data_IF_278409299321
#
_entry.id   IF_278409299321
#
_cell.length_a   1.000
_cell.length_b   1.000
_cell.length_c   1.000
_cell.angle_alpha   90.00
_cell.angle_beta   90.00
_cell.angle_gamma   90.00
#
_symmetry.space_group_name_H-M   'P 1'
#
loop_
_entity.id
_entity.type
_entity.pdbx_description
1 polymer ?
#
# COMPACT_ATOMS: atom_id res chain seq x y z
N UNK A 1 -26.46 -9.09 -12.90
CA UNK A 1 -25.97 -8.95 -11.34
C UNK A 1 -24.72 -9.30 -11.78
N UNK A 2 -23.60 -8.78 -11.87
CA UNK A 2 -22.42 -9.43 -11.54
C UNK A 2 -21.64 -8.65 -10.64
N UNK A 3 -21.18 -9.13 -9.89
CA UNK A 3 -20.18 -8.62 -8.70
C UNK A 3 -18.60 -8.62 -8.95
N UNK A 4 -18.38 -6.98 -8.83
CA UNK A 4 -17.16 -6.73 -9.18
C UNK A 4 -16.44 -6.19 -8.12
N UNK A 5 -15.03 -6.96 -7.73
CA UNK A 5 -14.10 -6.30 -6.63
C UNK A 5 -12.83 -6.13 -6.99
N UNK A 6 -12.81 -4.44 -6.98
CA UNK A 6 -11.65 -3.45 -7.40
C UNK A 6 -10.87 -3.66 -6.25
N UNK A 7 -9.38 -4.05 -6.19
CA UNK A 7 -8.80 -3.46 -4.92
C UNK A 7 -7.29 -3.37 -5.19
N UNK A 8 -6.82 -2.99 -4.21
CA UNK A 8 -5.53 -2.05 -4.45
C UNK A 8 -4.56 -3.73 -4.21
N UNK A 9 -3.31 -4.03 -4.88
CA UNK A 9 -2.82 -5.66 -4.46
C UNK A 9 -1.75 -5.70 -3.22
N UNK A 10 -1.55 -4.44 -2.57
CA UNK A 10 -0.63 -4.48 -1.24
C UNK A 10 -1.73 -5.32 0.28
N UNK A 11 -1.47 -5.44 1.35
CA UNK A 11 -2.19 -5.44 2.51
C UNK A 11 -3.37 -4.82 2.87
N UNK A 12 -3.43 -3.26 2.62
CA UNK A 12 -4.79 -2.53 3.10
C UNK A 12 -5.84 -3.02 2.05
N UNK A 13 -5.48 -3.04 0.36
CA UNK A 13 -7.06 -3.20 -0.19
C UNK A 13 -7.39 -4.84 0.00
N UNK A 14 -6.16 -5.91 0.01
CA UNK A 14 -6.23 -7.56 0.47
C UNK A 14 -6.77 -7.51 1.95
N UNK A 15 -6.78 -7.20 3.06
CA UNK A 15 -7.31 -7.36 3.98
C UNK A 15 -9.24 -6.49 3.77
N UNK A 16 -8.82 -5.49 3.49
CA UNK A 16 -10.15 -4.80 3.43
C UNK A 16 -11.13 -5.83 2.74
N UNK A 17 -10.84 -6.05 1.29
CA UNK A 17 -11.76 -6.74 1.00
C UNK A 17 -12.02 -8.78 1.61
N UNK A 18 -11.14 -9.33 2.34
CA UNK A 18 -11.10 -10.22 3.26
C UNK A 18 -12.24 -10.17 4.47
N UNK A 19 -11.96 -8.85 4.65
CA UNK A 19 -13.13 -8.80 5.62
C UNK A 19 -14.46 -8.54 5.05
N UNK A 20 -14.68 -8.14 4.13
CA UNK A 20 -16.23 -7.72 3.33
C UNK A 20 -16.49 -9.10 2.83
N UNK A 21 -15.76 -9.73 2.34
CA UNK A 21 -16.00 -11.21 1.91
C UNK A 21 -16.45 -12.50 2.40
N UNK A 22 -15.81 -12.25 3.91
CA UNK A 22 -16.00 -12.88 5.29
C UNK A 22 -17.71 -12.19 5.93
N UNK A 23 -17.88 -11.33 5.58
CA UNK A 23 -19.12 -10.58 6.39
C UNK A 23 -20.14 -10.95 5.46
N UNK A 24 -20.14 -10.94 4.07
CA UNK A 24 -20.55 -11.07 2.72
C UNK A 24 -20.28 -11.89 2.02
N UNK A 25 -19.91 -12.88 1.66
CA UNK A 25 -19.82 -14.23 0.64
C UNK A 25 -20.57 -13.85 -0.09
N UNK A 26 -19.89 -13.66 -1.30
CA UNK A 26 -20.20 -13.75 -2.99
C UNK A 26 -19.09 -14.11 -3.96
N UNK A 27 -19.54 -14.39 -5.06
CA UNK A 27 -18.39 -15.19 -6.33
C UNK A 27 -18.07 -13.98 -6.79
N UNK A 28 -17.41 -13.19 -6.86
CA UNK A 28 -17.00 -11.83 -7.62
C UNK A 28 -15.78 -12.19 -8.63
N UNK A 29 -15.47 -11.25 -9.81
CA UNK A 29 -14.76 -10.81 -10.60
C UNK A 29 -13.68 -9.80 -9.94
N UNK A 30 -12.47 -10.46 -9.45
CA UNK A 30 -11.39 -9.72 -8.84
C UNK A 30 -10.29 -8.95 -10.24
N UNK A 31 -10.95 -7.96 -10.28
CA UNK A 31 -9.54 -6.35 -10.40
C UNK A 31 -8.60 -5.94 -9.80
N UNK A 32 -7.22 -6.20 -9.62
CA UNK A 32 -5.98 -6.03 -9.01
C UNK A 32 -5.01 -5.89 -9.64
N UNK A 33 -3.97 -5.25 -9.30
CA UNK A 33 -2.62 -5.42 -9.44
C UNK A 33 -1.93 -5.08 -9.01
N UNK A 34 -0.67 -4.40 -8.95
CA UNK A 34 0.75 -4.06 -7.70
C UNK A 34 0.48 -3.04 -7.30
N UNK A 35 1.25 -2.83 -5.98
CA UNK A 35 0.41 -1.57 -5.19
C UNK A 35 0.60 -0.06 -5.64
N UNK A 36 1.40 -0.16 -6.95
CA UNK A 36 1.38 1.33 -8.16
C UNK A 36 0.24 1.23 -8.75
N UNK A 37 -0.61 0.52 -9.51
CA UNK A 37 -1.94 0.38 -10.36
C UNK A 37 -2.55 0.23 -9.58
N UNK A 38 -2.82 2.10 -9.92
CA UNK A 38 -3.58 2.46 -9.11
C UNK A 38 -4.74 3.30 -9.84
N UNK A 39 -5.35 2.83 -10.88
CA UNK A 39 -6.11 3.43 -12.07
C UNK A 39 -6.42 1.82 -12.21
N UNK A 40 -7.54 1.24 -11.61
CA UNK A 40 -7.87 -0.03 -11.77
C UNK A 40 -9.28 0.19 -12.32
N UNK A 41 -10.42 0.86 -12.40
CA UNK A 41 -11.41 1.51 -12.61
C UNK A 41 -11.48 1.09 -14.58
N UNK A 42 -10.80 1.54 -15.01
CA UNK A 42 -10.18 1.65 -16.26
C UNK A 42 -10.88 0.27 -17.16
N UNK A 43 -10.01 -0.72 -16.26
CA UNK A 43 -10.67 -2.13 -16.37
C UNK A 43 -11.58 -2.71 -16.03
N UNK A 44 -12.89 -2.11 -15.57
CA UNK A 44 -13.93 -2.33 -14.93
C UNK A 44 -15.42 -2.06 -16.33
N UNK A 45 -16.03 -2.97 -16.54
CA UNK A 45 -17.09 -2.96 -16.93
C UNK A 45 -18.31 -3.35 -16.35
N UNK A 46 -19.62 -2.06 -16.02
CA UNK A 46 -20.91 -2.38 -15.24
C UNK A 46 -21.83 -2.12 -15.90
N UNK A 47 -22.91 -2.60 -15.57
CA UNK A 47 -23.99 -1.80 -15.77
C UNK A 47 -25.53 -1.97 -14.87
N UNK A 48 -26.35 -1.42 -15.35
CA UNK A 48 -27.35 -1.32 -14.20
C UNK A 48 -27.49 -2.78 -14.00
N UNK A 49 -27.77 -3.04 -12.48
CA UNK A 49 -27.82 -4.70 -11.90
C UNK A 49 -26.57 -4.89 -11.16
N UNK A 50 -25.57 -4.38 -11.82
CA UNK A 50 -24.12 -4.40 -11.44
C UNK A 50 -23.60 -3.84 -10.16
N UNK A 51 -22.69 -4.77 -9.01
CA UNK A 51 -22.30 -4.13 -8.22
C UNK A 51 -20.90 -4.11 -8.18
N UNK A 52 -20.13 -3.14 -8.17
CA UNK A 52 -18.72 -2.83 -7.57
C UNK A 52 -18.26 -2.51 -6.24
N UNK A 53 -17.30 -2.92 -6.02
CA UNK A 53 -16.73 -3.03 -4.85
C UNK A 53 -15.23 -2.41 -5.02
N UNK A 54 -15.01 -1.26 -4.66
CA UNK A 54 -13.74 -0.75 -4.93
C UNK A 54 -13.08 -0.07 -3.65
N UNK A 55 -12.19 -0.19 -3.62
CA UNK A 55 -10.92 -0.37 -2.13
C UNK A 55 -9.41 0.20 -2.38
N UNK A 56 -8.99 0.98 -1.57
CA UNK A 56 -7.71 1.08 -1.45
C UNK A 56 -7.36 1.81 -2.58
N UNK A 57 -7.95 2.28 -3.32
CA UNK A 57 -7.35 2.89 -4.56
C UNK A 57 -8.11 4.75 -4.72
N UNK A 58 -7.09 5.67 -5.31
CA UNK A 58 -7.39 6.80 -5.46
C UNK A 58 -8.93 7.21 -6.08
N UNK A 59 -10.00 7.85 -5.32
CA UNK A 59 -11.01 8.23 -5.80
C UNK A 59 -10.67 9.38 -7.11
N UNK A 60 -9.97 10.04 -6.56
CA UNK A 60 -9.17 11.70 -7.55
C UNK A 60 -8.27 10.46 -9.08
N UNK A 61 -7.54 9.55 -8.91
CA UNK A 61 -6.96 8.58 -10.37
C UNK A 61 -7.98 7.95 -11.29
N UNK A 62 -8.92 7.66 -10.37
CA UNK A 62 -10.20 6.98 -10.82
C UNK A 62 -12.17 7.48 -11.46
N UNK A 63 -11.90 9.40 -11.15
CA UNK A 63 -12.84 9.91 -11.32
C UNK A 63 -13.40 9.76 -12.51
N UNK A 64 -12.67 9.63 -13.75
CA UNK A 64 -13.57 9.18 -15.08
C UNK A 64 -14.18 8.31 -15.31
N UNK A 65 -13.38 7.47 -14.70
CA UNK A 65 -14.22 5.80 -14.89
C UNK A 65 -15.17 5.20 -13.75
N UNK A 66 -14.93 5.86 -12.71
CA UNK A 66 -16.37 6.24 -11.38
C UNK A 66 -17.31 6.87 -11.86
N UNK A 67 -17.44 8.09 -12.75
CA UNK A 67 -18.43 8.75 -13.34
C UNK A 67 -19.10 7.77 -14.59
N UNK A 68 -18.09 7.06 -15.54
CA UNK A 68 -18.31 5.91 -16.50
C UNK A 68 -19.56 5.12 -15.98
N UNK A 69 -18.96 5.00 -14.81
CA UNK A 69 -19.76 3.33 -14.45
C UNK A 69 -20.97 3.73 -13.47
N UNK A 70 -21.33 5.01 -13.02
CA UNK A 70 -22.51 5.34 -12.16
C UNK A 70 -22.87 5.77 -13.06
N UNK A 71 -22.70 6.30 -14.50
CA UNK A 71 -23.44 7.07 -15.41
C UNK A 71 -24.46 5.86 -16.30
N UNK A 72 -23.61 4.65 -16.35
CA UNK A 72 -24.03 2.98 -16.68
C UNK A 72 -25.65 2.45 -15.77
N UNK A 73 -25.27 3.11 -14.46
CA UNK A 73 -26.50 2.17 -13.38
C UNK A 73 -25.91 1.37 -12.54
N UNK A 74 -24.37 1.27 -12.97
CA UNK A 74 -24.03 0.18 -11.74
C UNK A 74 -24.00 0.83 -10.47
N UNK A 75 -24.04 0.20 -9.12
CA UNK A 75 -23.74 0.21 -7.86
C UNK A 75 -22.80 -0.05 -7.38
N UNK A 76 -22.19 1.04 -6.58
CA UNK A 76 -20.79 1.41 -6.34
C UNK A 76 -20.65 1.66 -4.72
N UNK A 77 -20.19 0.48 -4.43
CA UNK A 77 -19.39 1.12 -2.65
C UNK A 77 -18.16 1.22 -2.70
N UNK A 78 -17.52 2.42 -2.32
CA UNK A 78 -16.15 2.76 -2.29
C UNK A 78 -15.81 3.39 -1.03
N UNK A 79 -14.89 2.19 -0.53
CA UNK A 79 -13.82 2.80 0.76
C UNK A 79 -12.10 3.02 0.33
N UNK A 80 -11.95 4.16 0.68
CA UNK A 80 -10.64 4.80 0.45
C UNK A 80 -10.38 5.73 1.64
N UNK A 81 -8.61 5.83 1.86
CA UNK A 81 -7.97 6.94 2.54
C UNK A 81 -7.30 7.71 1.87
N UNK A 82 -6.95 7.93 0.54
CA UNK A 82 -6.26 8.43 -0.04
C UNK A 82 -7.11 10.09 -0.45
N UNK A 83 -6.72 11.03 -1.12
CA UNK A 83 -7.11 12.09 -1.70
C UNK A 83 -8.50 12.13 -2.74
N UNK A 84 -9.61 11.69 -2.33
CA UNK A 84 -10.52 12.07 -3.04
C UNK A 84 -10.90 12.38 -4.52
N UNK A 85 -10.03 13.98 -4.24
CA UNK A 85 -10.02 15.13 -5.63
C UNK A 85 -11.54 15.48 -5.00
N UNK A 86 -11.98 15.83 -6.45
CA UNK A 86 -13.75 16.11 -6.41
C UNK A 86 -14.54 15.44 -6.33
N UNK A 87 -15.20 15.56 -5.45
CA UNK A 87 -16.39 15.32 -4.57
C UNK A 87 -17.78 14.66 -5.84
N UNK A 88 -17.85 13.85 -6.16
CA UNK A 88 -18.96 12.63 -6.48
C UNK A 88 -19.68 12.47 -5.91
N UNK A 89 -21.03 13.24 -6.39
CA UNK A 89 -22.46 12.70 -5.96
C UNK A 89 -23.78 11.91 -6.49
N UNK A 90 -23.58 11.11 -6.11
CA UNK A 90 -24.55 10.23 -6.75
C UNK A 90 -25.23 9.47 -6.03
N UNK A 91 -26.55 8.72 -6.49
CA UNK A 91 -27.47 8.04 -5.65
C UNK A 91 -27.20 6.66 -5.82
N UNK A 92 -26.31 5.94 -6.64
CA UNK A 92 -26.11 4.45 -6.30
C UNK A 92 -24.42 4.58 -6.09
N UNK A 93 -23.68 5.44 -5.57
CA UNK A 93 -22.35 5.49 -5.02
C UNK A 93 -22.41 5.80 -3.24
N UNK A 94 -21.82 4.86 -2.77
CA UNK A 94 -21.72 4.26 -1.10
C UNK A 94 -20.45 4.91 -0.96
N UNK A 95 -19.85 6.01 -0.88
CA UNK A 95 -18.39 6.26 -0.45
C UNK A 95 -18.00 6.64 1.06
N UNK A 96 -17.14 6.05 1.05
CA UNK A 96 -16.77 5.65 2.97
C UNK A 96 -15.25 6.36 2.91
N UNK A 97 -14.84 7.58 2.61
CA UNK A 97 -13.70 8.49 2.61
C UNK A 97 -13.34 8.32 4.15
N UNK A 98 -11.98 8.29 4.41
CA UNK A 98 -11.31 8.81 5.60
C UNK A 98 -9.66 9.23 5.50
N UNK A 99 -8.98 10.53 5.18
CA UNK A 99 -7.98 11.39 4.64
C UNK A 99 -6.68 11.24 6.05
N UNK A 100 -7.28 10.59 6.99
CA UNK A 100 -6.60 10.90 8.61
C UNK A 100 -5.53 10.48 8.25
N UNK A 101 -4.18 11.06 8.92
CA UNK A 101 -3.21 9.69 8.33
C UNK A 101 -2.73 9.08 9.21
N UNK A 102 -3.67 8.67 10.17
CA UNK A 102 -3.41 7.23 11.60
C UNK A 102 -4.33 6.27 11.17
N UNK A 103 -4.99 6.26 9.69
CA UNK A 103 -6.29 5.69 8.62
C UNK A 103 -5.81 4.84 7.70
N UNK A 104 -6.23 3.12 7.49
CA UNK A 104 -6.14 2.61 6.11
C UNK A 104 -7.42 1.97 5.85
N UNK A 105 -7.57 1.57 4.22
CA UNK A 105 -9.05 1.39 3.91
C UNK A 105 -9.39 0.04 4.81
N UNK A 106 -8.88 -0.89 5.50
CA UNK A 106 -8.79 -1.94 6.42
C UNK A 106 -9.55 -1.37 7.60
N UNK A 107 -9.31 -0.20 8.16
CA UNK A 107 -9.67 0.22 9.06
C UNK A 107 -10.78 0.92 9.03
N UNK A 108 -10.54 1.39 7.93
CA UNK A 108 -12.62 1.77 7.55
C UNK A 108 -13.65 0.84 6.86
N UNK A 109 -13.17 -0.33 6.38
CA UNK A 109 -14.47 -1.54 6.55
C UNK A 109 -14.41 -1.77 8.25
N UNK A 110 -13.37 -2.19 8.55
CA UNK A 110 -13.20 -2.87 10.19
C UNK A 110 -14.21 -2.02 10.95
N UNK A 111 -14.65 -0.75 10.65
CA UNK A 111 -15.47 0.23 11.41
C UNK A 111 -16.78 0.24 10.64
N UNK A 112 -17.01 0.30 9.20
CA UNK A 112 -18.17 -0.20 8.42
C UNK A 112 -19.08 -1.66 8.82
N UNK A 113 -18.22 -2.76 9.29
CA UNK A 113 -18.62 -4.18 9.88
C UNK A 113 -18.67 -3.91 11.51
N UNK A 114 -18.52 -3.06 12.58
CA UNK A 114 -18.31 -2.67 13.69
C UNK A 114 -17.37 -3.62 14.27
N UNK A 115 -16.53 -3.93 13.90
CA UNK A 115 -15.07 -5.10 14.17
C UNK A 115 -15.23 -6.60 14.13
N UNK A 116 -16.59 -6.75 13.29
CA UNK A 116 -16.54 -8.69 13.01
C UNK A 116 -14.90 -8.92 12.82
N UNK A 117 -14.28 -8.14 12.10
CA UNK A 117 -12.91 -9.25 11.51
C UNK A 117 -11.71 -8.34 11.33
N UNK A 118 -11.50 -7.02 12.85
CA UNK A 118 -10.89 -6.63 13.51
C UNK A 118 -9.26 -6.90 12.91
N UNK A 119 -8.68 -8.39 13.49
CA UNK A 119 -7.65 -8.65 12.98
C UNK A 119 -6.89 -8.69 12.28
N UNK A 120 -7.69 -8.38 11.14
CA UNK A 120 -7.33 -8.12 9.31
C UNK A 120 -7.21 -6.91 9.28
N UNK A 121 -8.06 -6.29 9.99
CA UNK A 121 -7.55 -4.67 10.02
C UNK A 121 -6.60 -4.36 10.49
N UNK A 122 -6.32 -4.74 11.50
CA UNK A 122 -4.52 -4.79 12.45
C UNK A 122 -3.84 -5.13 11.33
N UNK A 123 -3.58 -6.31 10.82
CA UNK A 123 -2.92 -6.85 10.01
C UNK A 123 -2.07 -5.42 8.93
N UNK A 124 -3.45 -5.13 8.03
CA UNK A 124 -3.25 -3.88 7.39
C UNK A 124 -3.00 -2.69 7.95
N UNK A 125 -2.83 -2.49 8.98
CA UNK A 125 -2.53 -1.52 9.76
C UNK A 125 -1.11 -1.59 9.88
N UNK A 126 -0.68 -2.58 10.37
CA UNK A 126 1.09 -3.05 10.03
C UNK A 126 2.06 -2.85 9.06
N UNK A 127 0.80 -3.62 7.84
CA UNK A 127 1.16 -3.15 6.27
C UNK A 127 1.65 -2.03 5.85
N UNK A 128 0.88 -1.64 6.02
CA UNK A 128 0.29 0.49 5.62
C UNK A 128 2.03 1.33 6.68
N UNK A 129 2.31 0.31 7.34
CA UNK A 129 3.23 1.28 8.42
C UNK A 129 2.90 2.09 9.45
N UNK A 130 1.26 1.95 10.07
CA UNK A 130 1.14 2.46 11.03
C UNK A 130 0.91 1.57 12.27
N UNK A 131 2.18 1.46 12.43
CA UNK A 131 2.69 0.55 13.56
C UNK A 131 1.91 0.83 15.34
N UNK A 132 2.30 2.24 15.59
CA UNK A 132 1.48 2.73 16.64
C UNK A 132 -0.17 2.65 16.53
N UNK A 133 -0.46 2.85 15.99
CA UNK A 133 -2.07 2.70 15.55
C UNK A 133 -2.67 1.33 15.81
N UNK A 134 -1.79 0.30 15.26
CA UNK A 134 -2.14 -1.57 15.30
C UNK A 134 -1.89 -2.06 16.80
N UNK A 135 -0.76 -1.47 17.27
CA UNK A 135 -0.15 -1.46 18.51
C UNK A 135 -1.56 -1.12 19.73
N UNK A 136 -2.11 0.06 19.35
CA UNK A 136 -2.84 0.27 20.25
C UNK A 136 -4.04 -0.22 20.06
N UNK A 137 -4.27 -1.06 18.89
CA UNK A 137 -5.71 -1.82 18.69
C UNK A 137 -5.54 -3.17 18.97
N UNK A 138 -4.55 -3.97 18.89
CA UNK A 138 -3.75 -4.77 19.36
C UNK A 138 -3.92 -5.09 20.72
N UNK A 139 -3.62 -3.94 21.46
CA UNK A 139 -3.70 -3.97 23.03
C UNK A 139 -5.08 -3.82 23.29
N UNK A 140 -5.76 -2.83 22.89
CA UNK A 140 -7.10 -2.96 23.00
C UNK A 140 -8.11 -4.17 22.96
N UNK A 141 -7.61 -4.74 22.04
CA UNK A 141 -8.14 -6.37 21.53
C UNK A 141 -7.45 -7.08 22.53
N UNK A 142 -6.40 -7.20 23.45
CA UNK A 142 -6.25 -8.12 24.58
C UNK A 142 -5.35 -9.12 23.55
N UNK A 143 -4.34 -8.54 22.34
CA UNK A 143 -3.40 -9.87 22.19
C UNK A 143 -2.38 -9.92 23.02
N UNK A 144 -1.95 -10.85 23.13
CA UNK A 144 -0.08 -10.89 23.23
C UNK A 144 0.81 -10.29 22.26
N UNK A 145 1.69 -10.24 22.88
CA UNK A 145 3.03 -9.66 22.31
C UNK A 145 3.61 -10.38 21.12
N UNK A 146 3.07 -12.20 21.21
CA UNK A 146 3.40 -12.74 20.24
C UNK A 146 2.76 -13.05 19.07
N UNK A 147 1.04 -12.56 19.52
CA UNK A 147 0.43 -12.61 18.49
C UNK A 147 0.54 -11.42 17.78
N UNK A 148 0.89 -10.41 18.04
CA UNK A 148 0.67 -8.83 17.46
C UNK A 148 2.09 -8.50 16.75
N UNK A 149 3.07 -9.82 17.06
CA UNK A 149 4.49 -9.32 16.22
C UNK A 149 4.11 -10.42 15.08
N UNK A 150 3.72 -11.20 15.12
CA UNK A 150 3.04 -12.34 13.94
C UNK A 150 2.20 -11.41 13.11
N UNK A 151 1.12 -10.80 13.35
CA UNK A 151 0.43 -9.88 12.66
C UNK A 151 0.99 -8.56 11.75
N UNK A 152 1.94 -8.47 12.41
CA UNK A 152 3.08 -7.41 12.17
C UNK A 152 4.10 -8.01 10.93
N UNK A 153 4.26 -9.10 10.81
CA UNK A 153 4.99 -9.94 9.87
C UNK A 153 4.28 -10.04 8.76
N UNK A 154 3.19 -10.87 8.79
CA UNK A 154 2.38 -11.23 8.17
C UNK A 154 1.62 -9.75 6.92
N UNK A 155 1.33 -8.25 7.87
CA UNK A 155 1.05 -7.13 7.19
C UNK A 155 2.36 -7.05 5.96
N UNK A 156 3.16 -6.44 7.15
CA UNK A 156 4.49 -6.34 6.44
C UNK A 156 4.93 -7.56 5.09
N UNK A 157 4.28 -8.58 5.33
CA UNK A 157 5.01 -9.38 3.83
C UNK A 157 3.88 -9.35 2.83
N UNK A 158 2.84 -8.94 3.08
CA UNK A 158 1.25 -8.98 2.18
C UNK A 158 1.83 -7.57 1.81
N UNK A 159 1.90 -6.47 2.49
CA UNK A 159 2.48 -5.36 1.75
C UNK A 159 3.71 -5.70 0.60
N UNK A 160 4.60 -6.06 1.09
CA UNK A 160 5.44 -6.37 0.31
C UNK A 160 5.40 -7.00 -0.97
N UNK A 161 4.80 -8.07 -0.82
CA UNK A 161 4.22 -8.79 -2.40
C UNK A 161 3.77 -7.91 -3.19
N UNK A 162 3.00 -6.61 -2.74
CA UNK A 162 2.61 -5.66 -3.50
C UNK A 162 3.31 -4.81 -4.21
N UNK A 163 4.72 -5.07 -4.31
CA UNK A 163 5.86 -3.92 -4.61
C UNK A 163 6.48 -4.67 -5.77
N UNK A 164 6.53 -4.39 -6.61
CA UNK A 164 7.43 -4.29 -8.38
C UNK A 164 6.97 -3.34 -9.16
N UNK A 165 7.59 -3.58 -10.62
CA UNK A 165 7.29 -3.03 -11.56
C UNK A 165 6.49 -3.85 -12.40
N UNK A 166 5.86 -4.98 -12.37
CA UNK A 166 4.70 -5.52 -13.07
C UNK A 166 4.65 -6.27 -12.19
N UNK A 167 3.63 -7.77 -12.55
CA UNK A 167 2.99 -8.53 -11.50
C UNK A 167 3.79 -9.78 -11.65
N UNK A 168 4.99 -9.99 -12.70
CA UNK A 168 5.97 -11.02 -12.85
C UNK A 168 6.61 -10.37 -11.62
N UNK A 169 6.73 -9.65 -11.26
CA UNK A 169 7.94 -9.70 -10.08
C UNK A 169 7.48 -10.20 -8.74
N UNK A 170 6.64 -10.55 -8.50
CA UNK A 170 5.54 -10.62 -7.41
C UNK A 170 5.57 -12.36 -6.98
N UNK A 171 5.47 -12.19 -5.56
CA UNK A 171 5.70 -14.24 -5.52
C UNK A 171 4.54 -14.80 -5.67
N UNK A 172 3.22 -13.93 -5.63
CA UNK A 172 1.99 -14.08 -5.43
C UNK A 172 1.61 -13.30 -6.47
N UNK A 173 0.27 -13.62 -7.31
CA UNK A 173 -0.49 -12.69 -8.00
C UNK A 173 -1.35 -12.21 -6.84
N UNK A 174 -2.26 -11.11 -6.59
CA UNK A 174 -2.65 -10.25 -5.54
C UNK A 174 -4.47 -11.30 -5.67
N UNK A 175 -4.95 -11.43 -6.91
CA UNK A 175 -6.04 -12.06 -6.27
C UNK A 175 -5.46 -13.56 -5.56
N UNK A 176 -4.79 -14.09 -6.07
CA UNK A 176 -4.53 -15.43 -5.75
C UNK A 176 -3.75 -15.59 -4.19
N UNK A 177 -3.63 -14.70 -3.75
CA UNK A 177 -3.59 -14.10 -2.21
C UNK A 177 -4.68 -14.05 -1.67
N UNK A 178 -5.07 -12.34 -1.90
CA UNK A 178 -6.88 -12.66 -1.82
C UNK A 178 -7.56 -13.88 -1.26
N UNK A 179 -7.45 -14.85 -2.22
CA UNK A 179 -8.03 -16.45 -1.96
C UNK A 179 -7.97 -17.32 -1.04
N UNK A 180 -6.10 -17.43 -1.03
CA UNK A 180 -6.17 -17.75 0.13
C UNK A 180 -6.08 -17.66 1.41
N UNK A 181 -6.17 -15.89 1.81
CA UNK A 181 -6.52 -15.37 3.16
C UNK A 181 -8.06 -14.96 3.59
N UNK A 182 -8.89 -15.44 2.75
CA UNK A 182 -10.43 -15.12 2.85
C UNK A 182 -10.88 -16.58 3.54
N UNK A 183 -10.41 -17.29 3.10
CA UNK A 183 -10.78 -18.67 3.84
C UNK A 183 -10.92 -18.44 5.16
N UNK A 184 -10.04 -17.61 6.11
CA UNK A 184 -9.73 -17.83 7.18
C UNK A 184 -10.37 -16.55 8.16
N UNK A 185 -11.38 -16.10 8.65
CA UNK A 185 -11.97 -15.18 9.83
C UNK A 185 -10.96 -14.66 10.34
N UNK A 186 -9.62 -15.50 10.43
CA UNK A 186 -8.37 -14.72 11.52
C UNK A 186 -7.47 -14.70 10.78
N UNK A 187 -6.13 -13.21 10.36
CA UNK A 187 -5.01 -13.83 9.89
C UNK A 187 -4.33 -14.99 10.89
N UNK A 188 -4.14 -14.61 11.89
CA UNK A 188 -3.24 -16.29 13.02
C UNK A 188 -3.90 -17.53 12.60
N UNK A 189 -5.45 -17.79 12.15
CA UNK A 189 -5.76 -19.41 11.75
C UNK A 189 -5.18 -19.31 10.32
N UNK A 190 -5.02 -17.90 9.14
CA UNK A 190 -4.31 -18.44 8.30
C UNK A 190 -2.97 -18.65 8.13
N UNK A 191 -2.02 -18.44 9.54
CA UNK A 191 -0.76 -18.49 9.55
C UNK A 191 -0.85 -19.73 9.65
N UNK A 192 -1.27 -20.09 11.17
CA UNK A 192 -1.02 -21.67 11.64
C UNK A 192 -1.75 -22.62 10.49
N UNK A 193 -2.69 -22.32 9.63
CA UNK A 193 -3.44 -23.53 8.59
C UNK A 193 -2.83 -23.50 7.00
N UNK A 194 -2.48 -22.08 6.87
CA UNK A 194 -1.40 -21.78 5.52
C UNK A 194 -0.71 -21.48 5.42
N UNK A 195 0.25 -22.24 6.07
CA UNK A 195 1.94 -21.26 6.60
C UNK A 195 2.88 -21.30 4.98
N UNK A 196 2.19 -21.75 3.79
CA UNK A 196 3.30 -22.24 2.67
C UNK A 196 3.16 -20.11 2.09
N UNK A 197 2.18 -19.81 2.07
CA UNK A 197 2.25 -18.39 1.70
C UNK A 197 3.13 -17.06 2.61
N UNK A 198 3.16 -17.57 4.24
CA UNK A 198 3.30 -16.84 4.72
C UNK A 198 5.06 -17.24 4.78
N UNK A 199 5.45 -18.22 5.14
CA UNK A 199 6.79 -19.02 4.60
C UNK A 199 7.65 -18.15 3.52
N UNK A 200 6.64 -18.23 2.33
CA UNK A 200 7.73 -17.98 1.29
C UNK A 200 7.53 -16.64 0.78
N UNK A 201 6.55 -15.83 1.74
CA UNK A 201 7.07 -14.36 1.62
C UNK A 201 7.81 -13.94 2.63
N UNK A 202 7.82 -14.65 3.99
CA UNK A 202 9.44 -14.29 4.54
C UNK A 202 10.50 -14.78 4.11
N UNK A 203 10.80 -15.89 3.48
CA UNK A 203 12.19 -16.27 2.75
C UNK A 203 12.16 -15.17 1.93
N UNK A 204 11.30 -14.31 0.95
CA UNK A 204 11.69 -13.71 0.17
C UNK A 204 11.92 -12.16 0.49
N UNK A 205 11.26 -11.84 1.37
CA UNK A 205 11.37 -10.53 2.23
C UNK A 205 12.98 -10.91 2.90
N UNK A 206 13.15 -11.82 3.79
CA UNK A 206 14.39 -11.80 4.49
C UNK A 206 15.40 -11.65 3.11
N UNK A 207 15.61 -12.11 2.17
CA UNK A 207 16.57 -11.92 1.30
C UNK A 207 16.60 -10.62 0.84
N UNK A 208 15.83 -10.36 0.25
CA UNK A 208 15.76 -9.20 -0.60
C UNK A 208 16.11 -8.00 0.85
N UNK A 209 15.55 -7.96 2.00
CA UNK A 209 16.22 -7.28 2.84
C UNK A 209 17.78 -7.11 3.26
N UNK A 210 18.30 -8.25 3.31
CA UNK A 210 20.12 -8.54 3.29
C UNK A 210 20.46 -7.64 2.32
N UNK A 211 19.92 -8.32 0.84
CA UNK A 211 20.44 -7.76 -0.30
C UNK A 211 20.51 -6.01 0.06
N UNK A 212 19.62 -5.20 -0.02
CA UNK A 212 18.74 -3.94 0.61
C UNK A 212 20.31 -3.21 1.29
N UNK A 213 20.29 -3.93 2.62
CA UNK A 213 21.27 -3.53 3.75
C UNK A 213 22.76 -3.45 3.30
N UNK A 214 23.32 -4.77 1.91
CA UNK A 214 24.48 -4.52 1.56
C UNK A 214 24.75 -3.76 0.81
N UNK A 215 23.86 -2.35 -0.03
CA UNK A 215 24.09 -1.58 -0.60
C UNK A 215 24.72 -0.46 0.56
N UNK A 216 25.57 0.15 -0.73
CA UNK A 216 26.44 1.43 0.55
C UNK A 216 24.91 2.81 0.13
N UNK A 217 25.08 2.89 1.38
CA UNK A 217 24.51 4.93 1.06
C UNK A 217 25.17 5.38 0.20
N UNK A 218 24.85 6.29 -0.42
CA UNK A 218 25.73 7.34 -1.59
C UNK A 218 26.07 8.70 -1.12
N UNK A 219 24.67 8.60 -0.19
CA UNK A 219 24.71 10.25 0.41
C UNK A 219 23.92 9.97 2.00
N UNK A 220 24.70 10.44 3.10
CA UNK A 220 24.35 10.06 4.51
C UNK A 220 24.85 11.17 5.56
N UNK A 221 23.88 12.12 5.91
CA UNK A 221 23.80 12.94 7.15
C UNK A 221 23.03 12.64 8.48
N UNK A 222 22.58 13.68 9.55
CA UNK A 222 22.10 13.33 10.40
C UNK A 222 20.33 13.22 10.22
N UNK A 223 20.01 14.29 8.65
CA UNK A 223 18.61 14.92 8.45
C UNK A 223 18.44 13.85 7.28
N UNK A 224 19.26 13.08 6.41
CA UNK A 224 19.28 12.23 4.79
C UNK A 224 20.10 10.91 4.86
N UNK A 225 18.99 10.40 4.35
CA UNK A 225 20.40 8.99 3.91
C UNK A 225 19.82 8.89 2.83
N UNK A 226 20.87 8.67 1.67
CA UNK A 226 20.13 7.76 0.25
C UNK A 226 21.12 6.67 0.04
N UNK A 227 20.06 5.84 -0.84
CA UNK A 227 20.59 4.62 -1.59
C UNK A 227 20.35 4.53 -3.36
N UNK A 228 21.02 3.68 -3.68
CA UNK A 228 20.65 3.04 -5.18
C UNK A 228 21.04 1.68 -5.16
N UNK A 229 19.51 0.99 -5.29
CA UNK A 229 19.13 -0.23 -5.49
C UNK A 229 19.58 -0.41 -7.18
N UNK A 230 19.85 -2.08 -7.02
CA UNK A 230 20.51 -2.03 -8.91
C UNK A 230 19.02 -2.28 -9.75
N UNK A 231 18.78 -2.45 -10.59
CA UNK A 231 17.75 -2.51 -11.59
C UNK A 231 17.33 -4.29 -11.89
N UNK A 232 16.87 -4.97 -10.15
CA UNK A 232 16.93 -6.37 -10.00
C UNK A 232 15.70 -5.86 -9.64
N UNK A 233 14.63 -7.74 -9.27
CA UNK A 233 13.29 -8.33 -9.24
C UNK A 233 13.67 -7.30 -7.89
N UNK A 234 14.18 -8.47 -6.62
CA UNK A 234 14.66 -7.92 -5.46
C UNK A 234 14.50 -6.72 -4.81
N UNK A 235 15.50 -5.29 -5.73
CA UNK A 235 15.17 -4.08 -5.42
C UNK A 235 13.80 -3.14 -5.89
N UNK A 236 12.89 -4.07 -6.82
CA UNK A 236 12.00 -3.28 -7.10
C UNK A 236 10.63 -3.70 -5.72
N UNK A 237 11.07 -4.91 -5.30
CA UNK A 237 10.15 -5.46 -4.81
C UNK A 237 10.37 -4.89 -3.17
N UNK A 238 11.95 -4.41 -2.28
CA UNK A 238 11.92 -3.88 -1.11
C UNK A 238 12.24 -2.58 -0.94
N UNK A 239 12.22 -1.82 -2.36
CA UNK A 239 12.22 -0.46 -2.16
C UNK A 239 11.30 0.12 -1.22
N UNK A 240 10.07 -0.06 -1.32
CA UNK A 240 9.07 0.33 0.04
C UNK A 240 9.26 0.17 1.18
N UNK A 241 9.33 -1.93 1.37
CA UNK A 241 9.71 -1.96 3.24
C UNK A 241 10.74 -1.61 3.44
N UNK A 242 11.65 -1.38 2.84
CA UNK A 242 13.40 -1.04 3.53
C UNK A 242 13.15 0.39 3.33
N UNK A 243 12.15 1.12 2.83
CA UNK A 243 12.26 2.62 3.38
C UNK A 243 11.40 2.93 4.68
N UNK A 244 10.32 1.77 4.77
CA UNK A 244 9.41 2.00 5.57
C UNK A 244 10.47 1.50 7.29
N UNK A 245 11.12 0.30 6.92
CA UNK A 245 12.25 -0.03 8.09
C UNK A 245 13.24 1.25 8.18
N UNK A 246 13.86 1.84 7.74
CA UNK A 246 14.48 2.71 7.66
C UNK A 246 13.95 3.96 8.63
N UNK A 247 12.69 4.38 7.86
CA UNK A 247 11.94 5.35 8.44
C UNK A 247 11.85 5.22 10.19
N UNK A 248 11.24 3.89 10.74
CA UNK A 248 11.15 3.50 11.89
C UNK A 248 12.35 3.33 12.43
N UNK A 249 13.40 2.73 12.14
CA UNK A 249 14.67 3.06 12.53
C UNK A 249 15.04 4.15 13.09
N UNK A 250 15.01 5.34 12.28
CA UNK A 250 15.43 6.52 12.52
C UNK A 250 14.21 7.17 12.15
N UNK A 251 13.69 7.77 12.87
CA UNK A 251 12.09 8.78 13.03
C UNK A 251 12.29 10.06 12.42
N UNK A 252 13.86 10.69 13.14
CA UNK A 252 13.94 12.00 12.72
C UNK A 252 14.81 12.22 11.30
N UNK A 253 15.08 11.31 10.98
CA UNK A 253 15.92 11.70 9.18
C UNK A 253 15.02 11.09 8.17
N UNK A 254 15.24 11.90 6.97
CA UNK A 254 14.72 11.46 5.77
C UNK A 254 15.08 10.03 5.34
N UNK A 255 14.67 9.69 4.38
CA UNK A 255 15.13 8.54 3.68
C UNK A 255 14.62 8.46 2.56
N UNK A 256 15.67 8.43 0.82
CA UNK A 256 15.70 8.65 0.01
C UNK A 256 16.04 6.98 -0.75
N UNK A 257 15.16 6.26 -1.68
CA UNK A 257 15.73 4.83 -2.48
C UNK A 257 15.45 5.30 -3.28
N UNK A 258 16.10 5.33 -4.47
CA UNK A 258 16.52 5.10 -5.98
C UNK A 258 16.66 4.04 -6.58
N UNK A 259 15.59 3.11 -7.40
CA UNK A 259 15.54 2.15 -7.86
C UNK A 259 16.03 2.14 -9.53
N UNK A 260 17.12 1.79 -9.87
CA UNK A 260 17.68 1.82 -11.64
C UNK A 260 16.73 0.78 -12.15
N UNK A 261 16.03 1.88 -13.63
CA UNK A 261 15.26 1.19 -13.97
C UNK A 261 16.12 1.10 -15.44
N UNK A 262 15.52 0.12 -16.35
CA UNK A 262 15.82 -0.26 -17.81
C UNK A 262 16.21 0.61 -18.84
N UNK A 263 15.83 1.60 -18.67
CA UNK A 263 16.13 2.92 -19.51
C UNK A 263 17.01 3.70 -18.73
N UNK A 264 17.76 3.10 -17.84
CA UNK A 264 18.77 4.26 -17.13
C UNK A 264 18.57 5.22 -15.96
N UNK A 265 17.33 5.84 -16.25
CA UNK A 265 16.58 6.37 -15.23
C UNK A 265 16.46 5.88 -13.61
N UNK A 266 16.17 6.37 -12.66
CA UNK A 266 15.53 5.93 -11.14
C UNK A 266 13.95 6.08 -11.04
N UNK A 267 13.56 5.48 -10.52
CA UNK A 267 12.50 5.30 -9.50
C UNK A 267 12.43 5.66 -8.37
N UNK A 268 11.85 6.90 -7.71
CA UNK A 268 12.42 7.46 -6.59
C UNK A 268 11.05 7.15 -5.85
N UNK A 269 12.16 6.41 -4.25
CA UNK A 269 11.19 6.57 -2.96
C UNK A 269 11.42 7.57 -2.08
N UNK A 270 10.07 8.62 -1.35
CA UNK A 270 10.56 9.32 -0.54
C UNK A 270 10.12 9.51 0.62
N UNK A 271 10.90 9.28 1.74
CA UNK A 271 10.09 9.07 3.27
C UNK A 271 10.77 10.39 3.64
N UNK A 272 9.43 11.13 4.66
CA UNK A 272 10.04 12.14 5.36
C UNK A 272 9.82 11.81 6.45
N UNK A 273 10.82 11.96 7.53
CA UNK A 273 10.98 11.82 9.05
C UNK A 273 9.40 11.71 9.35
N UNK A 274 9.70 10.71 10.03
CA UNK A 274 8.19 10.09 10.88
C UNK A 274 8.09 10.82 12.01
N UNK A 275 8.93 11.70 12.73
CA UNK A 275 8.35 12.94 13.97
C UNK A 275 8.06 13.65 13.09
N UNK A 276 7.71 14.15 11.21
CA UNK A 276 7.79 15.93 10.93
C UNK A 276 6.68 15.98 9.23
N UNK A 277 6.36 14.12 8.97
CA UNK A 277 5.49 13.68 8.35
C UNK A 277 4.87 14.73 7.46
N UNK A 278 5.93 15.31 6.87
CA UNK A 278 5.41 16.76 6.13
C UNK A 278 6.87 17.11 4.81
N UNK A 279 6.00 17.30 3.60
CA UNK A 279 6.67 18.16 2.69
C UNK A 279 7.46 16.42 1.51
N UNK A 280 7.17 15.39 1.34
CA UNK A 280 7.39 14.42 0.84
C UNK A 280 6.81 14.88 -0.35
N UNK A 281 5.62 15.08 -0.67
CA UNK A 281 5.16 15.58 -1.68
C UNK A 281 5.61 16.74 -2.35
N UNK A 282 5.93 17.60 -1.78
CA UNK A 282 6.34 19.09 -1.61
C UNK A 282 7.81 19.34 -2.09
N UNK A 283 8.14 18.51 -2.08
CA UNK A 283 9.54 17.78 -2.49
C UNK A 283 9.85 16.85 -4.09
N UNK A 284 9.04 16.04 -4.07
CA UNK A 284 8.75 15.17 -5.49
C UNK A 284 8.17 16.09 -6.48
N UNK A 285 7.04 17.15 -6.17
CA UNK A 285 6.42 17.99 -7.38
C UNK A 285 7.22 18.90 -8.24
N UNK A 286 8.73 19.26 -7.56
CA UNK A 286 9.66 19.93 -7.73
C UNK A 286 10.32 19.13 -9.09
N UNK A 287 9.53 17.73 -9.58
CA UNK A 287 10.40 17.17 -10.87
C UNK A 287 8.79 16.56 -11.63
N UNK A 288 9.08 16.56 -12.86
CA UNK A 288 8.03 16.03 -13.64
C UNK A 288 7.00 15.08 -13.44
N UNK A 289 7.79 14.03 -13.19
CA UNK A 289 6.91 12.80 -13.08
C UNK A 289 6.48 12.77 -11.38
N UNK A 290 6.86 13.44 -10.27
CA UNK A 290 6.83 13.46 -8.75
C UNK A 290 5.50 13.78 -8.71
N UNK A 291 4.89 12.60 -7.15
CA UNK A 291 3.93 12.97 -6.08
C UNK A 291 4.21 12.32 -5.39
N UNK A 292 2.60 12.23 -4.61
CA UNK A 292 2.45 11.24 -3.48
C UNK A 292 1.78 12.38 -2.39
N UNK A 293 1.75 11.75 -0.85
CA UNK A 293 1.72 12.19 0.38
C UNK A 293 2.42 12.94 1.59
N UNK A 294 2.55 13.43 1.76
CA UNK A 294 3.01 14.53 2.64
C UNK A 294 4.28 13.89 3.55
N UNK A 295 3.98 12.64 4.04
CA UNK A 295 4.52 11.80 4.18
C UNK A 295 5.94 10.69 3.60
N UNK A 296 4.96 10.46 3.01
CA UNK A 296 5.84 9.61 1.82
C UNK A 296 5.48 9.67 0.01
N UNK A 297 6.18 9.99 -0.85
CA UNK A 297 5.93 10.56 -2.13
C UNK A 297 6.91 9.46 -3.02
N UNK A 298 6.76 10.10 -4.78
CA UNK A 298 8.04 9.67 -5.54
C UNK A 298 7.95 10.08 -6.69
N UNK A 299 8.84 9.58 -7.41
CA UNK A 299 9.28 10.05 -8.74
C UNK A 299 9.22 8.96 -9.95
N UNK A 300 8.75 8.71 -10.90
CA UNK A 300 8.79 7.60 -11.54
C UNK A 300 9.46 7.84 -12.27
N UNK A 301 10.18 8.83 -12.78
CA UNK A 301 11.32 8.50 -13.73
C UNK A 301 12.21 10.15 -13.32
N UNK A 302 13.11 9.57 -12.61
CA UNK A 302 14.84 10.94 -12.05
C UNK A 302 15.90 10.49 -13.38
N UNK A 303 16.42 11.57 -13.63
CA UNK A 303 17.52 11.10 -14.29
C UNK A 303 18.98 11.40 -13.70
N UNK A 304 19.98 10.98 -13.93
CA UNK A 304 21.12 10.76 -13.23
C UNK A 304 21.58 12.17 -12.85
N UNK A 305 21.62 13.27 -13.70
CA UNK A 305 21.79 14.53 -13.73
C UNK A 305 21.13 14.79 -12.41
N UNK A 306 19.96 14.95 -12.24
CA UNK A 306 18.93 15.26 -11.60
C UNK A 306 19.27 15.06 -9.85
N UNK A 307 19.73 13.82 -9.46
CA UNK A 307 19.88 13.56 -8.16
C UNK A 307 20.32 14.64 -7.36
N UNK A 308 22.06 15.40 -8.06
CA UNK A 308 22.19 16.57 -6.87
C UNK A 308 21.14 16.85 -6.70
N UNK A 309 20.80 17.56 -7.57
CA UNK A 309 19.43 18.39 -7.36
C UNK A 309 18.43 18.23 -6.00
N UNK A 310 17.61 16.89 -6.38
CA UNK A 310 17.27 16.36 -5.28
C UNK A 310 17.65 16.11 -3.91
N UNK A 311 18.50 15.45 -3.50
CA UNK A 311 19.41 15.63 -2.50
C UNK A 311 19.50 16.95 -1.87
N UNK A 312 20.02 18.17 -2.51
CA UNK A 312 19.90 19.42 -2.26
C UNK A 312 18.67 20.08 -1.92
N UNK A 313 17.68 19.89 -2.26
CA UNK A 313 16.32 19.83 -1.88
C UNK A 313 15.78 19.45 -0.78
N UNK A 314 15.59 17.70 -0.57
CA UNK A 314 15.51 16.82 0.51
C UNK A 314 16.25 17.32 1.96
N UNK A 315 18.17 17.47 1.66
CA UNK A 315 18.48 17.94 3.12
C UNK A 315 17.78 20.09 3.47
N UNK A 316 17.71 20.59 2.55
CA UNK A 316 16.97 21.52 2.88
C UNK A 316 15.61 21.68 3.50
N UNK A 317 14.59 20.85 2.57
CA UNK A 317 13.40 20.63 3.14
C UNK A 317 14.04 20.09 4.68
N UNK A 318 14.95 19.43 5.17
CA UNK A 318 14.54 18.28 6.29
C UNK A 318 15.69 18.48 7.64
N UNK A 319 16.57 19.61 7.24
CA UNK A 319 17.46 20.86 8.41
C UNK A 319 16.70 21.50 9.31
#
# INVERSE_FOLDING_TARGET
>A
MTYIDVFNGDADGICSLVQLRLATPRNAQLVTGIKRDINLLKNVEASVGDEVTVLDISMQKNHEDLERLLLNGAEIFYADHHNPGEQVAHPNLSAYIDVSPSVCTALIVDKYLNGQYHLWAITAAYGDNLTSVADGLSSKYGLSSKQSKVLQELGIYLNYNGYGANLDDLFYHPAALYQACVQFSSPLEFIEQDNKVFDTLQTGYRADILAAQSEKMFHETTTLSALILPNETWARRVSGVYSNQLSNENPDRAHLILTQKHDGDYLVSIRAPLNKLAGADEVAAQFKTGGGRKGAAGINALSEKDIPALIVLMETRYS
#
